data_IF_935038245182
#
_entry.id   IF_935038245182
#
_cell.length_a   1.000
_cell.length_b   1.000
_cell.length_c   1.000
_cell.angle_alpha   90.00
_cell.angle_beta   90.00
_cell.angle_gamma   90.00
#
_symmetry.space_group_name_H-M   'P 1'
#
loop_
_entity.id
_entity.type
_entity.pdbx_description
1 polymer ?
#
# COMPACT_ATOMS: atom_id res chain seq x y z
N UNK A 1 1.21 -40.36 -36.82
CA UNK A 1 0.93 -38.82 -35.75
C UNK A 1 -0.67 -38.73 -36.08
N UNK A 2 -1.07 -39.14 -34.86
CA UNK A 2 -2.97 -39.41 -35.07
C UNK A 2 -3.09 -37.75 -35.27
N UNK A 3 -3.51 -37.62 -36.25
CA UNK A 3 -4.62 -35.93 -36.31
C UNK A 3 -5.14 -35.45 -35.21
N UNK A 4 -5.37 -33.78 -35.20
CA UNK A 4 -5.77 -33.15 -34.46
C UNK A 4 -7.59 -33.80 -33.98
N UNK A 5 -7.91 -34.03 -35.31
CA UNK A 5 -9.73 -34.74 -35.07
C UNK A 5 -9.54 -35.72 -34.50
N UNK A 6 -8.26 -36.91 -35.12
CA UNK A 6 -8.51 -38.27 -33.78
C UNK A 6 -8.17 -38.03 -32.74
N UNK A 7 -7.59 -36.77 -31.98
CA UNK A 7 -7.09 -36.66 -30.55
C UNK A 7 -8.70 -36.18 -29.97
N UNK A 8 -9.15 -35.52 -30.76
CA UNK A 8 -10.61 -34.90 -30.14
C UNK A 8 -11.35 -35.61 -30.08
N UNK A 9 -11.64 -37.11 -31.30
CA UNK A 9 -12.37 -38.01 -30.42
C UNK A 9 -12.00 -38.94 -29.51
N UNK A 10 -10.74 -38.91 -29.51
CA UNK A 10 -10.35 -39.72 -28.51
C UNK A 10 -10.41 -39.63 -27.07
N UNK A 11 -10.61 -38.10 -27.17
CA UNK A 11 -10.87 -37.08 -25.64
C UNK A 11 -12.72 -36.70 -25.54
N UNK A 12 -13.32 -37.84 -26.97
CA UNK A 12 -14.39 -38.17 -26.35
C UNK A 12 -15.76 -36.96 -27.07
N UNK A 13 -14.80 -35.64 -27.66
CA UNK A 13 -15.84 -34.85 -28.98
C UNK A 13 -16.57 -35.81 -29.79
N UNK A 14 -17.67 -35.13 -30.32
CA UNK A 14 -18.54 -35.57 -31.45
C UNK A 14 -17.65 -35.07 -32.65
N UNK A 15 -17.57 -36.37 -33.48
CA UNK A 15 -16.93 -35.88 -34.62
C UNK A 15 -17.05 -35.11 -35.79
N UNK A 16 -18.35 -34.52 -35.67
CA UNK A 16 -18.96 -33.49 -36.77
C UNK A 16 -18.53 -32.00 -35.85
N UNK A 17 -18.88 -31.97 -34.41
CA UNK A 17 -18.05 -30.52 -33.92
C UNK A 17 -16.49 -30.72 -34.05
N UNK A 18 -16.14 -31.95 -33.72
CA UNK A 18 -14.83 -31.94 -33.73
C UNK A 18 -14.04 -31.32 -35.23
N UNK A 19 -14.55 -32.34 -36.03
CA UNK A 19 -14.24 -31.95 -37.37
C UNK A 19 -14.21 -29.99 -37.56
N UNK A 20 -15.70 -29.33 -37.20
CA UNK A 20 -16.10 -28.06 -37.48
C UNK A 20 -14.86 -27.40 -36.76
N UNK A 21 -14.41 -27.94 -35.69
CA UNK A 21 -13.53 -26.93 -34.67
C UNK A 21 -11.83 -26.81 -35.20
N UNK A 22 -11.25 -27.75 -35.86
CA UNK A 22 -10.14 -28.14 -36.69
C UNK A 22 -10.37 -27.25 -37.54
N UNK A 23 -10.84 -27.70 -38.57
CA UNK A 23 -11.47 -26.55 -39.92
C UNK A 23 -11.47 -25.27 -39.70
N UNK A 24 -11.74 -24.62 -38.57
CA UNK A 24 -12.20 -23.38 -38.18
C UNK A 24 -10.87 -22.59 -37.80
N UNK A 25 -9.90 -23.43 -36.94
CA UNK A 25 -9.30 -22.82 -35.96
C UNK A 25 -7.89 -23.59 -36.72
N UNK A 26 -7.41 -24.18 -37.44
CA UNK A 26 -6.31 -24.93 -37.80
C UNK A 26 -5.25 -25.40 -36.56
N UNK A 27 -5.81 -25.93 -35.64
CA UNK A 27 -4.67 -26.55 -34.74
C UNK A 27 -5.70 -26.92 -33.27
N UNK A 28 -5.24 -28.21 -32.57
CA UNK A 28 -5.29 -29.05 -31.67
C UNK A 28 -6.18 -28.23 -30.31
N UNK A 29 -5.16 -26.81 -30.20
CA UNK A 29 -5.37 -26.07 -28.82
C UNK A 29 -6.27 -24.42 -29.35
N UNK A 30 -6.03 -24.61 -30.24
CA UNK A 30 -7.31 -23.77 -30.76
C UNK A 30 -8.72 -24.52 -31.32
N UNK A 31 -8.69 -25.55 -31.28
CA UNK A 31 -10.09 -26.48 -31.65
C UNK A 31 -10.70 -26.72 -30.25
N UNK A 32 -9.87 -27.25 -29.21
CA UNK A 32 -10.60 -27.34 -27.75
C UNK A 32 -11.01 -25.93 -27.64
N UNK A 33 -10.49 -24.79 -27.27
CA UNK A 33 -10.77 -23.32 -27.23
C UNK A 33 -12.07 -23.32 -27.65
N UNK A 34 -12.48 -23.50 -29.10
CA UNK A 34 -13.67 -23.28 -29.89
C UNK A 34 -14.42 -24.11 -29.65
N UNK A 35 -14.22 -25.05 -29.01
CA UNK A 35 -15.12 -26.08 -28.58
C UNK A 35 -15.56 -25.93 -27.20
N UNK A 36 -15.00 -25.21 -26.10
CA UNK A 36 -15.66 -24.76 -25.24
C UNK A 36 -16.32 -23.28 -25.08
N UNK A 37 -15.75 -22.92 -26.26
CA UNK A 37 -16.76 -21.48 -26.76
C UNK A 37 -18.54 -21.37 -26.90
N UNK A 38 -18.50 -22.93 -27.76
CA UNK A 38 -19.70 -23.14 -28.39
C UNK A 38 -19.95 -24.62 -27.85
N UNK A 39 -19.69 -24.81 -26.52
CA UNK A 39 -20.43 -26.06 -25.93
C UNK A 39 -21.93 -26.02 -25.82
N UNK A 40 -22.64 -24.55 -25.53
CA UNK A 40 -23.55 -24.80 -25.39
C UNK A 40 -24.57 -24.02 -26.47
N UNK A 41 -23.73 -24.40 -27.28
CA UNK A 41 -24.52 -24.17 -29.25
C UNK A 41 -24.96 -25.36 -29.59
N UNK A 42 -26.07 -25.40 -29.80
CA UNK A 42 -26.39 -26.70 -30.84
C UNK A 42 -25.32 -26.78 -32.38
N UNK A 43 -25.49 -28.18 -32.20
CA UNK A 43 -25.05 -28.63 -33.72
C UNK A 43 -25.21 -27.38 -34.89
N UNK A 44 -26.48 -27.11 -34.87
CA UNK A 44 -27.64 -26.68 -36.36
C UNK A 44 -27.34 -25.39 -35.40
N UNK A 45 -27.12 -24.99 -34.56
CA UNK A 45 -26.92 -23.77 -34.41
C UNK A 45 -25.33 -22.97 -34.94
N UNK A 46 -25.00 -23.88 -34.87
CA UNK A 46 -23.38 -23.46 -35.10
C UNK A 46 -23.45 -23.63 -36.85
N UNK A 47 -23.97 -24.31 -37.31
CA UNK A 47 -24.04 -24.42 -38.71
C UNK A 47 -24.95 -23.28 -39.72
N UNK A 48 -25.69 -22.64 -39.15
CA UNK A 48 -26.26 -21.79 -38.96
C UNK A 48 -25.56 -20.77 -38.91
N UNK A 49 -25.08 -20.44 -37.83
CA UNK A 49 -24.25 -19.17 -37.45
C UNK A 49 -22.74 -19.04 -38.82
N UNK A 50 -22.34 -20.71 -38.84
CA UNK A 50 -21.47 -20.44 -39.77
C UNK A 50 -21.35 -20.44 -41.15
N UNK A 51 -23.00 -20.62 -42.00
CA UNK A 51 -23.79 -19.94 -42.70
C UNK A 51 -23.90 -18.51 -43.19
N UNK A 52 -24.48 -17.60 -41.84
CA UNK A 52 -24.26 -16.96 -41.69
C UNK A 52 -23.02 -16.05 -42.36
N UNK A 53 -21.74 -16.21 -40.66
CA UNK A 53 -20.74 -15.74 -41.14
C UNK A 53 -20.11 -15.95 -42.62
N UNK A 54 -20.15 -16.91 -43.42
CA UNK A 54 -19.67 -17.28 -44.46
C UNK A 54 -20.70 -16.64 -46.34
N UNK A 55 -22.03 -16.25 -45.26
CA UNK A 55 -22.44 -15.23 -46.19
C UNK A 55 -22.06 -13.56 -45.88
N UNK A 56 -20.76 -13.24 -46.21
CA UNK A 56 -20.17 -11.57 -46.44
C UNK A 56 -20.67 -11.52 -48.07
N UNK A 57 -21.24 -11.75 -48.70
CA UNK A 57 -22.66 -11.37 -49.66
C UNK A 57 -23.64 -11.81 -49.41
N UNK A 58 -24.25 -10.75 -48.96
CA UNK A 58 -25.52 -10.90 -48.67
C UNK A 58 -26.42 -11.57 -49.79
N UNK A 59 -27.52 -12.46 -49.88
CA UNK A 59 -28.06 -13.23 -50.65
C UNK A 59 -28.32 -13.16 -52.10
N UNK A 60 -27.41 -13.29 -53.21
CA UNK A 60 -27.96 -12.79 -54.42
C UNK A 60 -29.42 -13.02 -54.63
N UNK A 61 -29.84 -11.47 -54.94
CA UNK A 61 -31.63 -10.86 -54.81
C UNK A 61 -31.41 -12.34 -55.77
N UNK A 62 -32.82 -13.21 -55.48
CA UNK A 62 -33.70 -14.38 -55.99
C UNK A 62 -34.25 -13.85 -56.96
N UNK A 63 -34.15 -14.10 -58.21
CA UNK A 63 -34.51 -14.14 -59.90
C UNK A 63 -36.06 -13.51 -59.63
N UNK A 64 -36.36 -12.27 -59.19
CA UNK A 64 -37.88 -11.76 -59.08
C UNK A 64 -38.39 -10.88 -57.73
N UNK A 65 -37.22 -10.15 -57.23
CA UNK A 65 -36.99 -8.88 -56.62
C UNK A 65 -36.93 -7.85 -57.33
N UNK A 66 -37.66 -6.25 -57.65
CA UNK A 66 -36.99 -5.60 -58.11
C UNK A 66 -36.14 -4.43 -57.14
N UNK A 67 -35.49 -4.17 -57.65
CA UNK A 67 -34.68 -3.40 -57.09
C UNK A 67 -34.72 -1.63 -56.20
N UNK A 68 -35.04 -2.01 -55.05
CA UNK A 68 -35.63 -0.82 -54.17
C UNK A 68 -34.65 -0.30 -53.52
N UNK A 69 -33.73 0.65 -54.30
CA UNK A 69 -32.54 1.31 -53.24
C UNK A 69 -33.31 2.23 -52.10
N UNK A 70 -32.98 1.99 -51.21
CA UNK A 70 -33.50 2.96 -49.98
C UNK A 70 -32.67 4.00 -49.81
N UNK A 71 -32.86 4.89 -49.36
CA UNK A 71 -31.84 6.13 -48.75
C UNK A 71 -31.80 6.76 -47.40
N UNK A 72 -30.84 6.58 -46.30
CA UNK A 72 -31.42 7.18 -45.15
C UNK A 72 -31.48 8.83 -45.43
N UNK A 73 -32.46 9.45 -44.70
CA UNK A 73 -32.94 10.71 -45.04
C UNK A 73 -31.96 11.96 -44.23
N UNK A 74 -31.10 10.89 -42.89
CA UNK A 74 -30.71 11.66 -41.55
C UNK A 74 -29.29 11.50 -42.24
N UNK A 75 -28.48 10.83 -42.98
CA UNK A 75 -27.05 10.72 -43.91
C UNK A 75 -27.00 10.90 -45.05
N UNK A 76 -28.07 10.49 -45.82
CA UNK A 76 -27.80 10.90 -47.41
C UNK A 76 -27.14 9.18 -47.83
N UNK A 77 -26.81 8.38 -46.92
CA UNK A 77 -26.35 6.90 -47.97
C UNK A 77 -27.74 6.33 -48.44
N UNK A 78 -27.19 5.76 -49.82
CA UNK A 78 -27.98 4.73 -50.56
C UNK A 78 -27.93 3.56 -50.73
N UNK A 79 -28.61 2.81 -49.83
CA UNK A 79 -28.70 0.99 -49.97
C UNK A 79 -28.98 0.44 -50.86
N UNK A 80 -28.52 -0.50 -51.02
CA UNK A 80 -29.04 -1.62 -52.23
C UNK A 80 -30.16 -2.37 -52.35
N UNK A 81 -30.56 -2.76 -50.91
CA UNK A 81 -31.70 -2.94 -50.04
C UNK A 81 -32.06 -3.02 -48.46
N UNK A 82 -33.48 -3.83 -48.21
CA UNK A 82 -33.45 -3.47 -46.69
C UNK A 82 -33.01 -4.03 -46.02
N UNK A 83 -31.98 -5.18 -45.90
CA UNK A 83 -30.72 -5.22 -45.20
C UNK A 83 -29.72 -4.70 -44.83
N UNK A 84 -29.23 -3.71 -45.94
CA UNK A 84 -28.03 -2.94 -45.56
C UNK A 84 -28.71 -1.91 -44.90
N UNK A 85 -30.02 -1.22 -45.31
CA UNK A 85 -31.31 -0.02 -44.16
C UNK A 85 -30.59 -0.29 -42.81
N UNK A 86 -30.99 -2.05 -42.59
CA UNK A 86 -31.47 -2.62 -41.34
C UNK A 86 -29.81 -2.36 -40.47
N UNK A 87 -29.37 -3.14 -40.91
CA UNK A 87 -27.88 -2.95 -40.56
C UNK A 87 -26.88 -1.39 -40.20
N UNK A 88 -27.37 -0.52 -41.25
CA UNK A 88 -27.02 0.84 -40.97
C UNK A 88 -28.32 1.61 -39.63
N UNK A 89 -29.51 1.07 -39.67
CA UNK A 89 -30.23 1.42 -38.69
C UNK A 89 -29.44 1.15 -37.07
N UNK A 90 -29.76 -0.15 -37.35
CA UNK A 90 -28.77 -0.89 -36.22
C UNK A 90 -27.58 -0.10 -35.68
N UNK A 91 -26.29 -0.16 -36.22
CA UNK A 91 -25.28 0.85 -36.35
C UNK A 91 -25.09 2.13 -36.06
N UNK A 92 -26.13 2.65 -36.50
CA UNK A 92 -26.04 4.66 -36.22
C UNK A 92 -27.41 5.18 -36.05
N UNK A 93 -28.60 4.28 -35.89
CA UNK A 93 -29.74 4.47 -34.85
C UNK A 93 -31.06 5.57 -35.92
N UNK A 94 -30.42 5.53 -37.19
CA UNK A 94 -30.94 6.16 -38.18
C UNK A 94 -32.52 5.35 -38.35
N UNK A 95 -33.76 5.86 -38.81
CA UNK A 95 -34.77 4.95 -39.02
C UNK A 95 -35.65 5.07 -40.29
N UNK A 96 -35.00 7.09 -40.65
CA UNK A 96 -35.76 7.54 -41.85
C UNK A 96 -35.10 6.98 -43.00
N UNK A 97 -35.58 6.22 -43.92
CA UNK A 97 -35.42 6.14 -44.92
C UNK A 97 -36.44 6.21 -46.51
N UNK A 98 -35.93 6.56 -47.58
CA UNK A 98 -36.86 6.97 -48.48
C UNK A 98 -36.46 5.57 -49.70
N UNK A 99 -37.58 5.34 -50.05
CA UNK A 99 -37.52 4.82 -51.43
C UNK A 99 -36.93 5.19 -52.68
N UNK A 100 -36.01 5.29 -53.34
CA UNK A 100 -35.69 5.63 -54.50
C UNK A 100 -35.09 4.63 -55.80
N UNK A 101 -35.71 5.41 -56.40
CA UNK A 101 -35.62 4.49 -57.82
C UNK A 101 -34.10 4.60 -58.72
N UNK A 102 -33.05 5.26 -58.34
CA UNK A 102 -31.87 5.35 -58.85
C UNK A 102 -31.08 4.25 -58.53
N UNK A 103 -30.87 3.26 -59.68
CA UNK A 103 -30.15 2.12 -59.67
C UNK A 103 -28.95 2.84 -59.53
N UNK A 104 -28.28 2.07 -58.15
CA UNK A 104 -27.08 2.50 -57.71
C UNK A 104 -26.10 1.68 -58.73
N UNK A 105 -25.62 2.47 -59.74
CA UNK A 105 -24.51 1.49 -60.91
C UNK A 105 -23.89 1.04 -60.08
N UNK A 106 -23.18 -0.04 -60.19
CA UNK A 106 -22.45 -1.37 -60.04
C UNK A 106 -20.50 -0.56 -60.04
N UNK A 107 -20.10 -0.37 -59.05
CA UNK A 107 -18.69 0.12 -58.89
C UNK A 107 -18.43 -0.48 -60.53
N UNK A 108 -18.05 0.46 -61.08
CA UNK A 108 -16.51 -0.29 -62.32
C UNK A 108 -15.38 -0.93 -61.54
N UNK A 109 -15.40 -1.73 -62.61
CA UNK A 109 -14.29 -2.93 -61.81
C UNK A 109 -13.16 -2.52 -61.49
N UNK A 110 -12.67 -1.23 -61.85
CA UNK A 110 -10.98 -0.23 -61.59
C UNK A 110 -11.10 0.14 -59.96
N UNK A 111 -12.85 0.71 -60.27
CA UNK A 111 -12.76 1.23 -58.49
C UNK A 111 -13.08 0.31 -57.41
N UNK A 112 -13.49 -0.80 -58.20
CA UNK A 112 -13.92 -1.87 -56.67
C UNK A 112 -12.07 -2.39 -56.66
N UNK A 113 -11.20 -2.46 -57.56
CA UNK A 113 -9.72 -3.23 -57.42
C UNK A 113 -9.27 -2.16 -56.98
N UNK A 114 -9.07 -0.71 -56.68
CA UNK A 114 -9.06 0.37 -56.07
C UNK A 114 -9.60 0.27 -54.86
N UNK A 115 -10.30 0.23 -54.50
CA UNK A 115 -10.86 0.05 -52.93
C UNK A 115 -10.29 -1.33 -52.03
N UNK A 116 -10.18 -2.39 -52.54
CA UNK A 116 -9.38 -3.46 -52.45
C UNK A 116 -8.02 -3.27 -52.16
N UNK A 117 -7.44 -2.44 -52.89
CA UNK A 117 -5.74 -2.36 -52.71
C UNK A 117 -5.84 -0.84 -51.57
N UNK A 118 -6.76 -0.34 -51.29
CA UNK A 118 -6.76 0.93 -50.17
C UNK A 118 -6.72 0.21 -48.92
N UNK A 119 -8.16 -1.09 -49.38
CA UNK A 119 -8.20 -2.01 -47.69
C UNK A 119 -7.25 -2.93 -47.18
N UNK A 120 -5.91 -3.24 -48.55
CA UNK A 120 -5.15 -4.11 -48.17
C UNK A 120 -4.59 -2.93 -47.20
N UNK A 121 -3.95 -2.16 -48.19
CA UNK A 121 -2.53 -1.10 -47.43
C UNK A 121 -3.34 -0.54 -45.87
N UNK A 122 -4.63 -0.30 -45.72
CA UNK A 122 -5.08 0.08 -44.29
C UNK A 122 -4.55 -1.47 -43.34
N UNK A 123 -5.26 -2.31 -43.79
CA UNK A 123 -4.59 -3.65 -43.11
C UNK A 123 -3.37 -4.05 -42.70
N UNK A 124 -2.68 -3.94 -43.79
CA UNK A 124 -0.92 -3.69 -43.42
C UNK A 124 -0.86 -2.86 -42.48
N UNK A 125 -1.28 -1.82 -42.93
CA UNK A 125 -0.25 -0.66 -42.00
C UNK A 125 -1.07 -1.19 -40.65
N UNK A 126 -2.37 -1.15 -40.35
CA UNK A 126 -2.65 -1.79 -38.88
C UNK A 126 -2.00 -2.92 -38.50
N UNK A 127 -1.61 -4.14 -39.22
CA UNK A 127 -0.64 -4.82 -38.75
C UNK A 127 0.51 -4.91 -38.37
N UNK A 128 1.30 -3.77 -38.83
CA UNK A 128 2.39 -2.97 -38.57
C UNK A 128 2.31 -2.42 -37.31
N UNK A 129 1.24 -1.21 -37.40
CA UNK A 129 0.93 -1.09 -36.11
C UNK A 129 1.14 -1.78 -34.67
N UNK A 130 -0.05 -3.09 -35.16
CA UNK A 130 -0.49 -3.93 -33.54
C UNK A 130 1.41 -4.77 -33.96
N UNK A 131 2.03 -5.06 -34.90
CA UNK A 131 3.60 -5.68 -34.45
C UNK A 131 4.24 -5.15 -33.67
N UNK A 132 4.58 -3.76 -33.42
CA UNK A 132 5.17 -2.97 -32.95
C UNK A 132 4.58 -2.82 -31.85
N UNK A 133 3.40 -2.62 -31.66
CA UNK A 133 2.92 -2.80 -30.11
C UNK A 133 3.31 -3.83 -29.45
N UNK A 134 3.05 -5.35 -30.23
CA UNK A 134 3.33 -6.29 -29.59
C UNK A 134 4.99 -6.12 -28.85
N UNK A 135 5.50 -6.06 -30.10
CA UNK A 135 7.27 -5.70 -29.37
C UNK A 135 7.38 -4.96 -28.43
N UNK A 136 6.34 -3.99 -28.03
CA UNK A 136 6.89 -2.63 -27.16
C UNK A 136 6.27 -3.58 -25.79
N UNK A 137 5.54 -4.07 -25.89
CA UNK A 137 4.62 -4.78 -24.72
C UNK A 137 5.33 -5.95 -24.29
N UNK A 138 5.92 -6.26 -24.71
CA UNK A 138 6.98 -7.56 -25.11
C UNK A 138 8.22 -7.38 -24.25
N UNK A 139 8.90 -6.17 -24.73
CA UNK A 139 9.89 -5.59 -23.90
C UNK A 139 9.34 -5.36 -22.26
N UNK A 140 8.01 -4.44 -22.17
CA UNK A 140 8.01 -4.03 -20.80
C UNK A 140 7.77 -5.02 -20.34
N UNK A 141 6.81 -6.56 -20.64
CA UNK A 141 6.50 -7.31 -19.72
C UNK A 141 8.26 -8.03 -19.31
N UNK A 142 8.94 -8.59 -19.91
CA UNK A 142 10.26 -8.82 -20.13
C UNK A 142 10.88 -7.96 -18.68
N UNK A 143 10.87 -6.54 -18.87
CA UNK A 143 11.30 -5.70 -18.15
C UNK A 143 10.84 -5.59 -16.32
N UNK A 144 9.59 -5.97 -16.42
CA UNK A 144 8.75 -6.17 -15.23
C UNK A 144 8.78 -7.70 -14.59
N UNK A 145 9.16 -8.45 -15.57
CA UNK A 145 9.53 -9.88 -15.21
C UNK A 145 11.12 -9.53 -13.99
N UNK A 146 12.03 -8.94 -15.26
CA UNK A 146 13.23 -9.09 -14.21
C UNK A 146 13.39 -8.53 -13.30
N UNK A 147 12.35 -6.58 -13.50
CA UNK A 147 12.45 -6.29 -12.06
C UNK A 147 11.90 -6.97 -10.50
N UNK A 148 10.84 -6.94 -10.89
CA UNK A 148 10.11 -8.35 -9.56
C UNK A 148 11.16 -9.40 -9.10
N UNK A 149 11.38 -10.07 -10.09
CA UNK A 149 12.65 -11.02 -9.50
C UNK A 149 13.58 -10.41 -8.93
N UNK A 150 14.45 -9.35 -9.29
CA UNK A 150 15.13 -8.40 -8.76
C UNK A 150 14.77 -8.04 -7.12
N UNK A 151 13.16 -7.09 -7.27
CA UNK A 151 12.83 -6.72 -6.06
C UNK A 151 12.81 -7.71 -5.24
N UNK A 152 12.20 -9.02 -5.80
CA UNK A 152 12.24 -10.02 -4.80
C UNK A 152 13.36 -10.47 -3.87
N UNK A 153 14.60 -10.72 -4.93
CA UNK A 153 15.61 -11.05 -4.22
C UNK A 153 16.61 -10.18 -3.10
N UNK A 154 16.25 -8.91 -3.50
CA UNK A 154 16.67 -7.55 -2.61
C UNK A 154 15.50 -7.28 -1.39
N UNK A 155 14.53 -8.09 -1.38
CA UNK A 155 13.59 -7.66 -0.43
C UNK A 155 14.23 -9.33 0.33
N UNK A 156 14.18 -10.08 0.23
CA UNK A 156 14.96 -11.10 0.52
C UNK A 156 16.08 -10.73 1.67
N UNK A 157 17.43 -10.47 1.34
CA UNK A 157 18.45 -10.18 1.47
C UNK A 157 18.17 -9.00 1.97
N UNK A 158 17.22 -8.19 2.01
CA UNK A 158 17.21 -6.89 3.31
C UNK A 158 16.82 -7.24 4.77
N UNK A 159 15.55 -8.15 4.35
CA UNK A 159 15.27 -9.14 5.56
C UNK A 159 16.15 -10.06 6.56
N UNK A 160 16.75 -10.71 5.53
CA UNK A 160 17.84 -11.51 6.40
C UNK A 160 18.52 -10.53 6.82
N UNK A 161 19.41 -9.48 6.39
CA UNK A 161 20.49 -8.43 7.11
C UNK A 161 20.02 -7.89 8.28
N UNK A 162 18.22 -7.85 8.15
CA UNK A 162 17.78 -7.12 9.43
C UNK A 162 17.45 -7.87 10.63
N UNK A 163 17.52 -9.03 10.12
CA UNK A 163 17.17 -10.51 11.19
C UNK A 163 18.95 -10.66 11.80
N UNK A 164 20.16 -10.20 11.12
CA UNK A 164 21.39 -10.48 11.58
C UNK A 164 21.44 -9.53 12.09
N UNK A 165 21.22 -8.21 11.98
CA UNK A 165 21.22 -6.92 12.52
C UNK A 165 20.42 -7.10 14.04
N UNK A 166 19.70 -7.48 13.96
CA UNK A 166 18.22 -7.50 15.40
C UNK A 166 18.99 -8.94 16.23
N UNK A 167 19.67 -9.77 15.85
CA UNK A 167 20.21 -11.22 16.46
C UNK A 167 21.52 -10.49 16.83
N UNK A 168 22.30 -9.97 16.31
CA UNK A 168 23.57 -9.39 16.62
C UNK A 168 23.26 -8.23 17.75
N UNK A 169 22.48 -7.63 17.98
CA UNK A 169 22.38 -6.30 18.46
C UNK A 169 21.66 -7.18 19.71
N UNK A 170 20.35 -8.12 19.49
CA UNK A 170 19.72 -8.74 20.74
C UNK A 170 21.23 -9.77 21.81
N UNK A 171 22.21 -10.29 21.28
CA UNK A 171 23.24 -10.92 21.69
C UNK A 171 24.08 -9.78 22.28
N UNK A 172 24.35 -8.40 21.92
CA UNK A 172 24.95 -7.73 22.43
C UNK A 172 24.39 -7.33 23.94
N UNK A 173 22.77 -6.98 23.58
CA UNK A 173 22.31 -6.72 24.76
C UNK A 173 22.16 -7.13 26.15
N UNK A 174 21.97 -8.92 25.68
CA UNK A 174 22.09 -9.79 26.69
C UNK A 174 23.60 -9.84 27.41
N UNK A 175 24.61 -9.58 26.93
CA UNK A 175 26.08 -9.37 27.16
C UNK A 175 25.93 -8.57 28.65
N UNK A 176 25.34 -7.43 27.77
CA UNK A 176 25.63 -6.16 28.24
C UNK A 176 24.08 -6.36 29.68
N UNK A 177 23.51 -7.02 29.73
CA UNK A 177 22.42 -6.72 30.88
C UNK A 177 23.46 -8.21 31.88
N UNK A 178 23.89 -9.80 31.11
CA UNK A 178 24.84 -10.09 32.11
C UNK A 178 25.76 -9.79 32.58
N UNK A 179 26.68 -8.70 31.61
CA UNK A 179 27.84 -8.06 33.02
C UNK A 179 27.05 -6.86 34.03
N UNK A 180 26.18 -6.26 33.59
CA UNK A 180 25.43 -5.05 34.66
C UNK A 180 24.87 -6.26 36.00
N UNK A 181 23.89 -7.60 35.74
CA UNK A 181 23.78 -8.28 36.68
C UNK A 181 24.77 -8.88 37.72
N UNK A 182 26.00 -9.59 36.29
CA UNK A 182 27.12 -9.58 37.14
C UNK A 182 27.63 -8.53 38.24
N UNK A 183 27.94 -7.15 37.50
CA UNK A 183 28.13 -6.25 38.58
C UNK A 183 27.01 -5.80 40.00
N UNK A 184 25.44 -6.11 39.27
CA UNK A 184 24.98 -5.86 40.72
C UNK A 184 24.87 -6.62 41.89
N UNK A 185 24.94 -8.09 41.43
CA UNK A 185 25.58 -9.32 42.19
C UNK A 185 26.48 -8.68 43.51
N UNK A 186 28.06 -8.48 42.68
CA UNK A 186 29.09 -8.12 43.25
C UNK A 186 29.15 -7.25 44.33
N UNK A 187 28.20 -6.28 43.85
CA UNK A 187 27.90 -4.67 44.74
C UNK A 187 27.01 -5.43 45.65
N UNK A 188 25.68 -6.00 46.13
CA UNK A 188 25.24 -6.67 46.60
C UNK A 188 26.41 -7.22 47.84
N UNK A 189 27.16 -7.99 47.04
CA UNK A 189 28.27 -8.94 48.10
C UNK A 189 29.11 -7.80 48.69
N UNK A 190 29.83 -6.96 48.25
CA UNK A 190 30.73 -6.03 48.80
C UNK A 190 29.78 -5.10 50.09
N UNK A 191 28.66 -4.52 49.70
CA UNK A 191 27.87 -4.02 50.49
C UNK A 191 27.49 -5.13 51.81
N UNK A 192 27.19 -6.23 51.47
CA UNK A 192 27.08 -7.39 52.69
C UNK A 192 28.23 -7.40 53.20
N UNK A 193 29.23 -7.26 52.85
CA UNK A 193 30.66 -7.31 53.34
C UNK A 193 31.19 -6.45 54.47
N UNK A 194 30.76 -4.98 53.75
CA UNK A 194 31.07 -3.85 54.35
C UNK A 194 29.99 -3.79 55.43
N UNK A 195 29.06 -3.99 55.53
CA UNK A 195 27.97 -4.03 56.56
C UNK A 195 28.36 -4.65 57.55
N UNK A 196 28.70 -5.76 57.57
CA UNK A 196 29.34 -7.06 58.23
C UNK A 196 30.99 -6.72 59.18
N UNK A 197 31.42 -6.01 58.19
CA UNK A 197 32.31 -5.61 59.12
C UNK A 197 32.49 -4.36 59.99
N UNK A 198 31.32 -3.20 59.75
CA UNK A 198 31.42 -2.11 60.65
C UNK A 198 30.38 -2.53 61.21
N UNK A 199 29.56 -3.92 61.39
CA UNK A 199 28.89 -4.12 62.49
C UNK A 199 29.95 -5.26 63.58
N UNK A 200 31.03 -5.40 62.91
CA UNK A 200 31.64 -6.91 63.72
C UNK A 200 33.02 -5.45 64.48
N UNK A 201 33.07 -4.60 63.54
CA UNK A 201 33.91 -3.25 63.97
C UNK A 201 33.01 -2.75 65.48
N UNK A 202 31.82 -2.68 65.45
CA UNK A 202 30.91 -1.63 66.00
C UNK A 202 31.00 -2.59 67.42
N UNK A 203 30.96 -3.90 67.25
CA UNK A 203 30.46 -4.98 67.91
C UNK A 203 32.13 -4.64 69.08
N UNK A 204 33.47 -5.12 68.37
CA UNK A 204 34.47 -5.14 68.85
C UNK A 204 34.66 -3.66 69.38
N UNK A 205 34.55 -2.63 69.54
CA UNK A 205 34.26 -1.28 69.85
C UNK A 205 33.94 -1.06 71.38
N UNK A 206 32.57 -1.40 71.07
CA UNK A 206 31.55 -1.72 72.34
C UNK A 206 32.18 -2.86 73.33
N UNK A 207 32.88 -3.52 72.76
CA UNK A 207 33.18 -4.54 74.06
C UNK A 207 34.56 -4.05 74.57
N UNK A 208 35.48 -3.33 73.86
CA UNK A 208 36.94 -2.95 74.47
C UNK A 208 36.60 -1.79 75.55
N UNK A 209 35.11 -1.32 75.60
CA UNK A 209 35.02 -0.18 76.23
C UNK A 209 35.00 1.27 76.22
N UNK A 210 35.91 1.24 75.22
CA UNK A 210 35.83 2.59 73.98
C UNK A 210 34.45 3.19 74.15
N UNK A 211 33.92 4.22 74.94
CA UNK A 211 32.24 4.14 74.37
C UNK A 211 32.62 5.60 73.44
N UNK A 212 31.44 5.28 72.60
CA UNK A 212 31.77 5.70 70.76
C UNK A 212 32.11 7.34 70.98
N UNK A 213 32.82 7.72 70.86
CA UNK A 213 33.25 9.31 70.87
C UNK A 213 31.92 9.63 70.20
N UNK A 214 31.25 10.58 70.66
CA UNK A 214 29.84 11.29 70.47
C UNK A 214 31.12 12.17 68.98
N UNK A 215 30.36 11.83 67.77
CA UNK A 215 31.29 13.17 66.81
C UNK A 215 30.72 14.24 67.61
N UNK A 216 31.23 15.29 68.27
CA UNK A 216 31.32 16.50 68.76
C UNK A 216 29.80 17.28 67.71
N UNK A 217 29.14 17.51 68.46
CA UNK A 217 27.92 18.54 67.65
C UNK A 217 28.58 19.43 66.77
N UNK A 218 29.13 19.66 65.82
CA UNK A 218 29.32 20.66 65.21
C UNK A 218 28.11 21.55 64.83
N UNK A 219 28.35 23.00 65.53
CA UNK A 219 27.20 23.28 65.22
C UNK A 219 26.71 23.80 63.63
N UNK A 220 25.46 23.35 63.65
CA UNK A 220 24.85 23.21 62.34
C UNK A 220 25.05 25.02 61.59
N UNK A 221 25.83 25.12 60.22
CA UNK A 221 25.78 26.08 60.05
C UNK A 221 24.14 26.52 59.16
N UNK A 222 23.40 27.37 59.72
CA UNK A 222 22.76 28.37 58.91
C UNK A 222 22.77 28.61 58.08
N UNK A 223 23.48 27.95 56.67
CA UNK A 223 23.03 28.77 55.98
C UNK A 223 21.79 28.66 55.00
N UNK A 224 21.26 29.98 55.34
CA UNK A 224 20.19 30.79 54.04
C UNK A 224 21.63 31.14 53.22
N UNK A 225 21.76 29.97 52.09
CA UNK A 225 22.96 30.24 51.01
C UNK A 225 22.39 29.92 49.77
N UNK A 226 22.17 30.28 48.55
CA UNK A 226 21.38 29.56 47.65
C UNK A 226 21.88 28.40 46.67
N UNK A 227 21.10 27.19 46.70
CA UNK A 227 21.65 25.98 46.52
C UNK A 227 21.63 26.50 45.01
N UNK A 228 23.33 25.67 44.78
CA UNK A 228 23.34 25.39 43.36
C UNK A 228 23.82 24.81 42.75
N UNK A 229 22.90 24.43 42.24
CA UNK A 229 22.15 23.50 40.91
C UNK A 229 22.92 22.57 40.44
N UNK A 230 23.13 21.58 40.79
CA UNK A 230 23.75 20.64 39.31
C UNK A 230 23.16 20.22 37.92
N UNK A 231 23.98 20.45 37.24
CA UNK A 231 23.46 20.56 35.95
C UNK A 231 22.08 19.94 35.36
N UNK A 232 21.57 20.44 34.72
CA UNK A 232 19.99 20.12 34.24
C UNK A 232 19.72 18.87 33.70
N UNK A 233 21.38 18.50 32.94
CA UNK A 233 21.49 17.01 32.43
C UNK A 233 21.64 16.16 32.98
N UNK A 234 21.78 16.23 34.68
CA UNK A 234 21.96 14.88 35.64
C UNK A 234 20.44 14.45 36.02
N UNK A 235 19.70 15.16 36.21
CA UNK A 235 18.13 15.09 37.07
C UNK A 235 17.68 14.12 35.87
N UNK A 236 16.85 12.78 36.29
CA UNK A 236 16.12 11.82 35.50
C UNK A 236 14.61 12.43 35.85
N UNK A 237 14.15 12.94 36.78
CA UNK A 237 12.86 13.47 37.57
C UNK A 237 12.83 14.79 37.68
N UNK A 238 11.20 15.30 37.32
CA UNK A 238 10.64 16.80 37.61
C UNK A 238 10.43 17.14 38.54
N UNK A 239 10.32 17.76 39.37
CA UNK A 239 8.96 18.43 40.43
C UNK A 239 8.46 19.42 39.74
N UNK A 240 7.33 19.28 39.61
CA UNK A 240 6.47 20.55 38.81
C UNK A 240 5.01 20.90 40.02
N UNK A 241 5.06 22.37 40.35
CA UNK A 241 4.40 22.79 41.08
C UNK A 241 3.41 23.41 40.09
N UNK A 242 1.74 22.95 39.67
CA UNK A 242 0.97 23.80 39.20
C UNK A 242 -0.41 24.48 40.83
N UNK A 243 -0.23 25.76 39.80
CA UNK A 243 -0.75 26.58 40.26
C UNK A 243 -2.35 26.82 39.15
N UNK A 244 -3.47 26.02 39.75
CA UNK A 244 -4.39 26.32 39.58
C UNK A 244 -6.02 27.04 39.81
N UNK A 245 -6.74 27.24 39.49
CA UNK A 245 -7.70 28.19 40.06
C UNK A 245 -8.38 27.12 41.45
N UNK A 246 -8.24 25.90 41.31
CA UNK A 246 -9.00 25.20 42.42
C UNK A 246 -8.26 25.22 43.54
N UNK A 247 -6.75 25.46 43.09
CA UNK A 247 -5.09 25.04 43.97
C UNK A 247 -4.38 24.89 43.27
N UNK A 248 -3.04 24.17 44.58
CA UNK A 248 -1.94 24.06 43.78
C UNK A 248 -1.79 22.68 43.95
N UNK A 249 -1.57 22.26 42.60
CA UNK A 249 -1.10 20.59 42.44
C UNK A 249 0.64 19.96 42.32
N UNK A 250 0.96 19.28 43.01
CA UNK A 250 2.30 19.01 42.82
C UNK A 250 2.54 17.88 42.24
N UNK A 251 3.13 17.30 41.06
CA UNK A 251 3.68 16.47 40.51
C UNK A 251 5.02 16.16 40.16
N UNK A 252 5.60 14.56 40.23
CA UNK A 252 6.59 14.34 39.95
C UNK A 252 6.55 13.64 38.94
N UNK A 253 7.67 14.51 37.63
CA UNK A 253 7.20 13.62 36.32
C UNK A 253 8.53 13.59 35.81
N UNK A 254 8.85 11.97 34.71
CA UNK A 254 10.11 12.23 34.27
C UNK A 254 10.21 13.43 33.17
N UNK A 255 12.06 13.51 33.00
CA UNK A 255 12.40 14.68 32.57
C UNK A 255 12.02 14.49 30.72
N UNK A 256 11.66 13.22 30.14
CA UNK A 256 11.38 13.19 28.82
C UNK A 256 10.02 13.41 28.64
N UNK A 257 9.17 13.38 29.42
CA UNK A 257 7.86 13.94 29.53
C UNK A 257 7.46 15.15 28.49
N UNK A 258 6.68 14.93 27.29
CA UNK A 258 6.02 16.48 26.61
C UNK A 258 4.98 17.04 27.56
N UNK A 259 5.13 18.26 27.79
CA UNK A 259 4.02 19.16 28.21
C UNK A 259 3.13 19.09 27.56
N UNK A 260 2.23 18.19 26.65
CA UNK A 260 0.93 17.50 26.23
C UNK A 260 0.57 16.18 27.09
N UNK A 261 1.78 15.55 27.33
CA UNK A 261 1.48 14.66 28.34
C UNK A 261 0.72 15.26 30.07
N UNK A 262 1.68 16.22 29.97
CA UNK A 262 1.57 16.85 31.31
C UNK A 262 0.08 17.48 31.70
N UNK A 263 -0.28 17.97 30.34
CA UNK A 263 -1.60 18.59 30.30
C UNK A 263 -2.81 17.20 30.49
N UNK A 264 -2.70 16.51 29.86
CA UNK A 264 -3.61 15.36 29.77
C UNK A 264 -3.45 14.46 30.71
N UNK A 265 -2.18 14.51 31.74
CA UNK A 265 -2.31 13.73 33.21
C UNK A 265 -2.81 14.90 34.17
N UNK A 266 -2.87 15.82 34.18
CA UNK A 266 -4.00 16.85 34.48
C UNK A 266 -5.29 16.67 34.38
N UNK A 267 -5.41 16.76 33.49
CA UNK A 267 -7.45 16.51 33.02
C UNK A 267 -7.61 15.37 33.27
N UNK A 268 -7.28 14.12 33.46
CA UNK A 268 -7.18 12.86 33.74
C UNK A 268 -7.06 12.70 35.26
N UNK A 269 -6.45 13.37 36.12
CA UNK A 269 -6.55 12.69 37.53
C UNK A 269 -7.04 14.32 38.38
N UNK A 270 -6.99 15.56 37.97
CA UNK A 270 -7.72 16.97 38.56
C UNK A 270 -8.65 17.34 37.89
N UNK A 271 -9.55 16.97 36.19
CA UNK A 271 -10.19 17.49 35.65
C UNK A 271 -10.19 18.76 35.41
N UNK A 272 -8.82 19.33 35.48
CA UNK A 272 -8.48 20.15 34.94
C UNK A 272 -8.58 20.60 33.78
N UNK A 273 -9.31 21.43 32.68
CA UNK A 273 -8.74 21.68 31.28
C UNK A 273 -7.56 22.93 31.21
N UNK A 274 -6.38 22.91 30.37
CA UNK A 274 -4.74 23.37 30.78
C UNK A 274 -5.42 24.09 29.20
N UNK A 275 -5.23 25.68 28.79
CA UNK A 275 -5.03 26.13 27.62
C UNK A 275 -3.59 27.00 27.33
N UNK A 276 -2.90 26.74 28.30
CA UNK A 276 -1.42 27.39 28.75
C UNK A 276 -1.19 27.35 29.91
N UNK A 277 0.53 27.37 30.06
CA UNK A 277 1.13 26.95 31.07
C UNK A 277 2.22 28.43 31.24
N UNK A 278 2.27 29.31 32.19
CA UNK A 278 3.11 30.77 32.31
C UNK A 278 3.50 30.11 33.60
N UNK A 279 5.26 29.87 33.27
CA UNK A 279 6.30 29.84 33.93
C UNK A 279 6.30 31.95 34.84
N UNK A 280 5.90 31.87 35.99
CA UNK A 280 6.24 33.51 36.82
C UNK A 280 8.00 33.56 36.43
N UNK A 281 8.89 32.99 36.52
CA UNK A 281 10.01 33.54 36.52
C UNK A 281 10.99 32.60 35.96
N UNK A 282 12.20 32.97 34.92
CA UNK A 282 11.15 34.19 33.93
C UNK A 282 10.52 34.14 33.83
N UNK A 283 9.41 34.98 33.34
CA UNK A 283 8.12 35.02 32.60
C UNK A 283 8.12 34.41 31.35
N UNK A 284 7.85 33.32 31.06
CA UNK A 284 7.16 32.41 29.68
C UNK A 284 6.62 31.97 29.83
N UNK A 285 5.15 32.33 28.48
CA UNK A 285 3.87 31.38 28.48
C UNK A 285 4.24 30.37 27.56
N UNK A 286 3.96 29.12 27.40
CA UNK A 286 4.02 28.25 26.87
C UNK A 286 2.72 27.80 26.35
N UNK A 287 2.32 27.96 24.85
CA UNK A 287 1.26 27.94 23.90
C UNK A 287 1.27 26.39 23.62
N UNK A 288 0.29 26.15 22.94
CA UNK A 288 0.40 24.97 22.37
C UNK A 288 1.33 24.72 21.17
N UNK A 289 2.37 24.71 20.83
CA UNK A 289 3.45 25.66 19.99
C UNK A 289 4.62 24.76 20.99
N UNK A 290 4.40 24.97 22.29
CA UNK A 290 5.90 24.25 23.36
C UNK A 290 5.07 22.86 23.86
N UNK A 291 3.99 22.56 23.26
CA UNK A 291 2.81 21.59 24.09
C UNK A 291 3.54 19.94 23.74
N UNK A 292 5.04 20.13 22.26
CA UNK A 292 5.35 18.67 22.31
C UNK A 292 7.14 18.87 22.22
N UNK A 293 7.53 19.79 23.18
CA UNK A 293 8.84 19.72 23.67
C UNK A 293 8.67 19.17 24.87
N UNK A 294 9.94 18.46 25.56
CA UNK A 294 10.31 18.20 26.56
C UNK A 294 10.26 18.97 27.52
N UNK A 295 10.03 18.45 29.02
CA UNK A 295 10.23 19.61 30.20
C UNK A 295 11.73 19.55 30.12
N UNK A 296 12.75 19.16 29.72
CA UNK A 296 14.34 18.66 29.70
C UNK A 296 14.26 19.86 28.67
N UNK A 297 14.06 19.75 27.74
CA UNK A 297 14.22 21.21 26.67
C UNK A 297 13.73 22.74 26.76
N UNK A 298 12.34 22.65 27.68
CA UNK A 298 11.62 23.71 28.01
C UNK A 298 12.53 24.24 29.48
N UNK A 299 13.54 23.30 29.36
CA UNK A 299 14.55 24.33 30.97
C UNK A 299 13.76 24.07 32.68
N UNK A 300 12.48 23.40 32.61
CA UNK A 300 11.65 22.88 33.73
C UNK A 300 12.05 22.08 34.98
N UNK A 301 13.80 21.67 34.56
CA UNK A 301 14.55 20.80 35.88
C UNK A 301 15.05 21.66 36.60
N UNK A 302 15.33 21.03 37.56
CA UNK A 302 14.71 20.45 38.51
C UNK A 302 13.49 19.96 38.90
N UNK A 303 12.84 21.35 39.45
CA UNK A 303 11.80 21.90 39.42
C UNK A 303 10.91 22.91 39.17
N UNK A 304 10.23 23.52 38.80
CA UNK A 304 9.56 24.46 38.13
C UNK A 304 8.01 24.44 38.82
N UNK A 305 7.80 25.77 38.99
CA UNK A 305 6.19 26.49 39.12
C UNK A 305 5.92 26.82 38.06
N UNK A 306 4.47 26.46 37.65
CA UNK A 306 3.47 26.75 36.12
C UNK A 306 2.41 27.35 36.23
N UNK A 307 1.67 28.58 36.21
CA UNK A 307 0.05 28.49 36.04
C UNK A 307 -0.14 28.11 34.99
N UNK A 308 -1.56 27.60 35.73
CA UNK A 308 -2.09 27.07 34.54
C UNK A 308 -3.39 27.93 34.27
N UNK A 309 -3.60 28.35 33.11
CA UNK A 309 -4.24 29.38 32.25
C UNK A 309 -5.00 28.23 31.41
#
# INVERSE_FOLDING_TARGET
MASDLDQLIEMGFDKERAQLAVTKTGGLQGALQWLEDNQDKSLEEIKAQAQEAQGEEGPALQPGEQPRSLVCNECGKKFRGQSQAEFHASKSGHVDFAESTEEVAPLTEEQKKQRLAELREKLAEKRAGLSEQDKIDKKRNEEIRRKSTKETQDAKEELERKQQMKEAAKKKKEKQDEIEAKKRIKAKIEADKEERRLKAEKQRAERAGVAPSQPAAVPAPTSSGPSTSKPASAYTETRLRFQSPKGNIMKTLHVDTTLFEVAAALKEQDGIEVQSFVQNFPKKVFDNEFFGESLKELGLVPSASLLIQ
#
